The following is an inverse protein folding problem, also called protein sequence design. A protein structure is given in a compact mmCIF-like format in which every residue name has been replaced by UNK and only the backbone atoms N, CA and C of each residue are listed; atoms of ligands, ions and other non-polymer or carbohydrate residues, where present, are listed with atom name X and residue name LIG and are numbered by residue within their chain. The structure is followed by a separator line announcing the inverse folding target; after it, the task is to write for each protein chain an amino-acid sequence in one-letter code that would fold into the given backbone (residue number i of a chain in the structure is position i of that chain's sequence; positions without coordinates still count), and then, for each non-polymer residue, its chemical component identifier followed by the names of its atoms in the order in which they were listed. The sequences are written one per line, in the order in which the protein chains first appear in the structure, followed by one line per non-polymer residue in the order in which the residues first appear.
data_IF_729491073293
#
_entry.id   IF_729491073293
#
_cell.length_a   1.000
_cell.length_b   1.000
_cell.length_c   1.000
_cell.angle_alpha   90.00
_cell.angle_beta   90.00
_cell.angle_gamma   90.00
#
_symmetry.space_group_name_H-M   'P 1'
#
loop_
_entity.id
_entity.type
_entity.pdbx_description
1 polymer ?
#
# COMPACT_ATOMS: atom_id res chain seq x y z
N UNK A 1 0.87 10.30 -6.10
CA UNK A 1 0.72 9.97 -4.61
C UNK A 1 2.19 10.06 -4.19
N UNK A 2 2.31 10.34 -2.81
CA UNK A 2 3.50 10.64 -1.87
C UNK A 2 3.56 9.16 -1.70
N UNK A 3 4.96 8.77 -1.49
CA UNK A 3 5.47 7.39 -0.79
C UNK A 3 6.81 7.58 -0.42
N UNK A 4 7.39 7.07 1.28
CA UNK A 4 8.54 7.24 1.70
C UNK A 4 8.95 6.09 2.66
N UNK A 5 9.60 5.51 2.59
CA UNK A 5 10.60 4.85 3.30
C UNK A 5 11.70 5.25 3.88
N UNK A 6 12.45 4.94 5.52
CA UNK A 6 12.94 5.32 6.34
C UNK A 6 13.78 3.73 7.08
N UNK A 7 14.93 3.28 6.38
CA UNK A 7 15.49 1.51 6.71
C UNK A 7 16.64 2.17 7.69
N UNK A 8 17.14 1.47 8.55
CA UNK A 8 18.51 1.20 9.40
C UNK A 8 18.64 -0.38 9.05
N UNK A 9 19.98 -0.68 8.69
CA UNK A 9 20.66 -1.98 9.21
C UNK A 9 21.72 -1.82 9.43
N UNK A 10 22.01 -3.07 10.67
CA UNK A 10 23.00 -3.40 11.49
C UNK A 10 23.33 -4.88 11.26
N UNK A 11 24.86 -5.37 11.51
CA UNK A 11 25.43 -6.68 11.36
C UNK A 11 24.74 -7.20 12.18
N UNK A 12 24.60 -6.77 13.45
CA UNK A 12 24.06 -7.66 14.72
C UNK A 12 22.54 -7.89 14.29
N UNK A 13 21.88 -7.14 14.27
CA UNK A 13 20.36 -7.06 14.14
C UNK A 13 19.48 -6.96 12.90
N UNK A 14 20.42 -7.10 12.15
CA UNK A 14 19.54 -6.91 10.19
C UNK A 14 19.16 -5.81 9.99
N UNK A 15 17.90 -5.96 9.30
CA UNK A 15 17.46 -4.07 9.34
C UNK A 15 15.98 -4.20 9.33
N UNK A 16 15.77 -3.24 10.37
CA UNK A 16 14.37 -2.39 10.47
C UNK A 16 14.18 -1.41 9.72
N UNK A 17 12.92 -1.47 9.23
CA UNK A 17 12.43 -0.18 8.03
C UNK A 17 11.21 0.42 8.83
N UNK A 18 10.79 1.76 8.45
CA UNK A 18 9.52 2.73 8.65
C UNK A 18 9.13 3.07 7.81
N UNK A 19 7.76 2.92 7.01
CA UNK A 19 7.57 3.54 6.03
C UNK A 19 6.26 4.32 5.90
N UNK A 20 5.62 4.61 5.24
CA UNK A 20 4.15 5.68 4.58
C UNK A 20 4.04 5.37 2.96
N UNK A 21 2.96 4.61 2.68
CA UNK A 21 1.93 5.13 1.33
C UNK A 21 1.44 6.28 1.35
N UNK A 22 0.77 6.63 0.23
CA UNK A 22 -0.28 7.49 0.11
C UNK A 22 0.07 8.78 1.55
N UNK A 23 0.94 8.95 1.69
CA UNK A 23 1.39 10.02 2.75
C UNK A 23 0.10 11.21 2.81
N UNK A 24 -0.04 11.78 1.75
CA UNK A 24 -1.41 13.20 0.95
C UNK A 24 -2.40 12.13 1.18
N UNK A 25 -2.84 11.06 1.55
CA UNK A 25 -4.22 10.26 1.68
C UNK A 25 -5.12 10.26 0.24
N UNK A 26 -4.74 10.69 -0.51
CA UNK A 26 -5.21 11.12 -2.44
C UNK A 26 -6.41 9.90 -2.52
N UNK A 27 -7.34 9.85 -2.49
CA UNK A 27 -8.45 8.28 -2.78
C UNK A 27 -9.46 8.94 -3.68
N UNK A 28 -9.78 7.79 -4.50
CA UNK A 28 -10.95 8.12 -5.42
C UNK A 28 -12.04 7.85 -4.56
N UNK A 29 -13.38 8.78 -4.58
CA UNK A 29 -14.50 8.23 -3.98
C UNK A 29 -15.11 7.86 -5.34
N UNK A 30 -16.22 6.57 -4.69
CA UNK A 30 -17.10 6.08 -4.94
C UNK A 30 -16.13 5.42 -6.24
N UNK A 31 -15.24 4.22 -6.32
CA UNK A 31 -14.81 3.59 -7.10
C UNK A 31 -15.42 2.86 -8.19
N UNK A 32 -16.72 2.61 -7.56
CA UNK A 32 -17.73 1.48 -8.53
C UNK A 32 -18.43 2.37 -8.55
N UNK A 33 -19.35 2.40 -9.99
CA UNK A 33 -20.21 2.99 -10.23
C UNK A 33 -21.86 2.00 -9.97
N UNK A 34 -22.92 2.56 -9.83
CA UNK A 34 -24.16 1.47 -9.25
C UNK A 34 -23.46 0.23 -8.39
N UNK A 35 -22.64 0.58 -7.46
CA UNK A 35 -22.22 -0.49 -6.27
C UNK A 35 -23.05 -1.08 -5.27
N UNK A 36 -24.46 -0.22 -5.29
CA UNK A 36 -25.37 -0.36 -4.31
C UNK A 36 -26.33 -1.38 -4.77
N UNK A 37 -26.42 -1.78 -6.39
CA UNK A 37 -27.34 -2.78 -7.39
C UNK A 37 -26.19 -3.17 -8.32
N UNK A 38 -25.57 -4.53 -7.61
CA UNK A 38 -23.91 -5.11 -8.70
C UNK A 38 -25.04 -5.55 -9.86
N UNK A 39 -26.31 -6.44 -9.50
CA UNK A 39 -26.61 -6.75 -10.47
C UNK A 39 -27.81 -5.96 -11.81
N UNK A 40 -27.48 -4.54 -11.54
CA UNK A 40 -28.18 -4.05 -12.68
C UNK A 40 -27.13 -3.60 -13.83
N UNK A 41 -28.06 -2.95 -14.79
CA UNK A 41 -27.43 -2.25 -15.87
C UNK A 41 -26.65 -1.29 -15.81
N UNK A 42 -26.53 -0.50 -14.48
CA UNK A 42 -25.30 0.59 -14.53
C UNK A 42 -24.39 0.30 -13.61
N UNK A 43 -24.27 -1.17 -13.13
CA UNK A 43 -22.77 -1.52 -12.54
C UNK A 43 -21.47 -1.62 -13.55
N UNK A 44 -20.67 -0.72 -13.20
CA UNK A 44 -19.27 -0.49 -13.19
C UNK A 44 -17.96 -0.88 -12.38
N UNK A 45 -16.80 -1.62 -12.27
CA UNK A 45 -16.23 -1.30 -11.27
C UNK A 45 -14.77 -1.27 -12.36
N UNK A 46 -15.25 -0.80 -13.42
CA UNK A 46 -13.48 -0.93 -13.88
C UNK A 46 -12.94 0.22 -14.24
N UNK A 47 -13.84 1.32 -13.71
CA UNK A 47 -13.93 2.93 -14.00
C UNK A 47 -12.80 3.24 -12.51
N UNK A 48 -12.01 2.77 -12.57
CA UNK A 48 -10.79 3.27 -11.35
C UNK A 48 -9.46 4.20 -12.00
N UNK A 49 -9.01 5.37 -11.45
CA UNK A 49 -8.27 5.76 -12.05
C UNK A 49 -7.88 6.91 -11.18
N UNK A 50 -7.68 6.39 -9.74
CA UNK A 50 -7.27 6.79 -8.48
C UNK A 50 -7.05 5.70 -7.18
N UNK A 51 -5.96 6.02 -6.06
CA UNK A 51 -6.39 4.81 -5.03
C UNK A 51 -7.42 4.96 -4.57
N UNK A 52 -7.46 3.60 -4.49
CA UNK A 52 -9.39 3.12 -3.18
C UNK A 52 -8.26 2.87 -1.94
N UNK A 53 -7.68 2.69 -2.11
CA UNK A 53 -6.95 2.83 -0.18
C UNK A 53 -6.32 3.77 0.34
N UNK A 54 -6.29 4.27 1.40
CA UNK A 54 -5.68 5.49 1.70
C UNK A 54 -4.31 5.29 2.04
N UNK A 55 -3.96 6.07 3.02
CA UNK A 55 -2.64 6.40 3.60
C UNK A 55 -2.52 5.54 4.75
N UNK A 56 -1.31 4.06 4.15
CA UNK A 56 -0.75 3.37 4.93
C UNK A 56 0.42 3.68 5.76
N UNK A 57 0.66 3.20 7.36
CA UNK A 57 2.04 3.36 7.61
C UNK A 57 2.18 2.26 8.11
N UNK A 58 3.73 1.64 7.93
CA UNK A 58 3.83 0.10 8.21
C UNK A 58 5.37 0.10 8.70
N UNK A 59 5.36 -0.95 9.39
CA UNK A 59 7.08 -1.21 9.84
C UNK A 59 7.07 -2.34 9.75
N UNK A 60 8.60 -2.54 9.73
CA UNK A 60 9.52 -4.48 9.61
C UNK A 60 10.52 -4.51 9.51
N UNK A 61 10.70 -5.65 10.68
CA UNK A 61 12.24 -6.05 10.79
C UNK A 61 12.49 -7.44 9.09
N UNK A 62 14.02 -7.17 8.84
CA UNK A 62 14.32 -8.05 7.85
C UNK A 62 15.67 -8.62 8.54
N UNK A 63 16.13 -10.01 8.55
CA UNK A 63 17.47 -10.47 8.68
C UNK A 63 17.45 -11.83 7.87
N UNK A 64 18.59 -11.54 6.96
CA UNK A 64 19.37 -12.17 5.70
C UNK A 64 19.82 -13.56 6.18
N UNK A 65 19.56 -14.42 5.87
CA UNK A 65 20.36 -16.07 5.97
C UNK A 65 21.07 -16.20 4.75
N UNK A 66 22.75 -15.85 5.44
CA UNK A 66 23.72 -16.35 4.06
C UNK A 66 24.18 -17.80 4.76
N UNK A 67 23.25 -18.64 3.68
CA UNK A 67 24.26 -19.77 4.02
C UNK A 67 25.77 -19.87 3.21
N UNK A 68 26.52 -20.44 3.82
CA UNK A 68 27.95 -20.61 3.09
C UNK A 68 27.98 -21.72 2.49
N UNK A 69 28.28 -22.45 1.33
CA UNK A 69 28.37 -23.16 1.00
C UNK A 69 30.12 -23.42 1.27
#
# INVERSE_FOLDING_TARGET
MLNGQISKEGRAFGQFYVGIQNALNVRQPNPIVGGSLPFDGGFDASIVWGPIMGRQIYAGWRYDLKFQE
#
